data_IF_818165817708
#
_entry.id   IF_818165817708
#
_cell.length_a   1.000
_cell.length_b   1.000
_cell.length_c   1.000
_cell.angle_alpha   90.00
_cell.angle_beta   90.00
_cell.angle_gamma   90.00
#
_symmetry.space_group_name_H-M   'P 1'
#
loop_
_entity.id
_entity.type
_entity.pdbx_description
1 polymer ?
#
# COMPACT_ATOMS: atom_id res chain seq x y z
N UNK A 1 -49.74 22.64 18.55
CA UNK A 1 -50.25 22.39 18.88
C UNK A 1 -49.81 22.33 20.31
N UNK A 2 -51.05 23.15 21.26
CA UNK A 2 -50.38 23.40 22.56
C UNK A 2 -49.89 22.26 23.54
N UNK A 3 -48.95 22.31 24.36
CA UNK A 3 -48.62 20.86 24.11
C UNK A 3 -49.78 20.96 25.83
N UNK A 4 -50.33 19.94 25.47
CA UNK A 4 -51.64 19.18 26.63
C UNK A 4 -50.72 17.92 27.05
N UNK A 5 -51.11 19.02 28.37
CA UNK A 5 -50.70 17.90 29.53
C UNK A 5 -50.74 16.41 29.65
N UNK A 6 -50.21 15.32 29.99
CA UNK A 6 -50.56 14.01 30.43
C UNK A 6 -49.74 13.33 31.69
N UNK A 7 -50.77 12.72 32.14
CA UNK A 7 -50.18 11.96 33.60
C UNK A 7 -50.71 10.45 33.34
N UNK A 8 -50.30 9.35 33.38
CA UNK A 8 -50.90 8.36 33.84
C UNK A 8 -51.94 7.95 35.21
N UNK A 9 -52.97 6.76 35.03
CA UNK A 9 -53.09 6.45 35.58
C UNK A 9 -54.07 7.22 36.58
N UNK A 10 -54.23 8.94 36.37
CA UNK A 10 -55.29 9.58 36.65
C UNK A 10 -56.94 9.80 36.61
N UNK A 11 -57.17 8.98 37.74
CA UNK A 11 -58.86 8.66 37.20
C UNK A 11 -59.65 8.98 38.60
N UNK A 12 -60.75 10.06 38.38
CA UNK A 12 -61.76 10.42 39.90
C UNK A 12 -62.98 10.25 39.45
N UNK A 13 -64.09 9.68 40.56
CA UNK A 13 -65.25 9.73 40.76
C UNK A 13 -66.27 11.07 40.62
N UNK A 14 -67.06 11.48 39.92
CA UNK A 14 -67.96 12.47 40.31
C UNK A 14 -69.07 12.37 39.86
N UNK A 15 -70.14 13.03 40.72
CA UNK A 15 -71.61 12.62 41.09
C UNK A 15 -71.90 14.28 40.84
N UNK A 16 -71.07 15.35 40.01
CA UNK A 16 -71.47 16.44 39.77
C UNK A 16 -72.55 16.47 38.64
N UNK A 17 -73.52 17.76 38.00
CA UNK A 17 -74.59 17.06 37.32
C UNK A 17 -74.40 18.81 36.37
N UNK A 18 -75.08 18.60 35.64
CA UNK A 18 -74.98 20.21 34.20
C UNK A 18 -74.10 19.74 33.08
N UNK A 19 -74.22 21.08 32.63
CA UNK A 19 -73.25 21.84 31.96
C UNK A 19 -72.18 22.21 31.94
N UNK A 20 -72.17 22.80 32.92
CA UNK A 20 -70.75 23.28 33.91
C UNK A 20 -69.29 23.05 34.21
N UNK A 21 -68.72 23.30 34.91
CA UNK A 21 -67.51 22.56 35.72
C UNK A 21 -67.70 21.55 36.59
N UNK A 22 -66.95 20.07 36.72
CA UNK A 22 -67.52 19.00 36.93
C UNK A 22 -67.24 19.03 38.04
N UNK A 23 -67.42 18.85 39.68
CA UNK A 23 -66.46 18.58 40.68
C UNK A 23 -65.92 17.24 40.76
N UNK A 24 -64.84 16.94 41.29
CA UNK A 24 -64.42 15.64 41.11
C UNK A 24 -64.36 15.22 43.15
N UNK A 25 -64.73 13.89 43.00
CA UNK A 25 -64.83 13.19 44.23
C UNK A 25 -63.93 12.57 45.20
N UNK A 26 -62.67 12.53 44.46
CA UNK A 26 -61.64 11.83 44.24
C UNK A 26 -61.11 10.70 43.67
N UNK A 27 -59.57 10.21 43.88
CA UNK A 27 -59.16 9.25 43.14
C UNK A 27 -60.13 7.88 43.45
N UNK A 28 -60.25 7.21 42.21
CA UNK A 28 -60.93 5.87 41.82
C UNK A 28 -59.63 4.50 42.59
N UNK A 29 -59.61 3.77 43.33
CA UNK A 29 -58.87 2.48 43.14
C UNK A 29 -57.32 2.28 42.12
N UNK A 30 -56.56 1.96 42.46
CA UNK A 30 -55.39 2.02 41.72
C UNK A 30 -55.12 2.99 40.71
N UNK A 31 -55.53 4.58 41.18
CA UNK A 31 -55.59 5.60 40.39
C UNK A 31 -54.94 7.00 41.15
N UNK A 32 -54.34 7.98 40.84
CA UNK A 32 -54.16 9.34 41.48
C UNK A 32 -55.41 10.42 41.16
N UNK A 33 -55.39 11.05 42.19
CA UNK A 33 -56.26 12.43 41.79
C UNK A 33 -55.49 13.58 40.74
N UNK A 34 -56.34 14.29 40.03
CA UNK A 34 -56.28 14.74 38.88
C UNK A 34 -55.46 16.23 39.75
N UNK A 35 -56.01 16.81 41.04
CA UNK A 35 -55.26 17.94 41.84
C UNK A 35 -53.51 17.73 42.07
N UNK A 36 -53.52 16.24 42.30
CA UNK A 36 -51.71 15.63 42.53
C UNK A 36 -51.30 15.54 41.70
N UNK A 37 -51.62 15.84 40.29
CA UNK A 37 -50.84 15.21 39.02
C UNK A 37 -50.49 16.73 37.94
N UNK A 38 -52.05 17.27 37.75
CA UNK A 38 -51.52 17.69 36.74
C UNK A 38 -51.98 19.70 37.47
N UNK A 39 -50.58 20.10 36.91
CA UNK A 39 -49.84 21.60 37.18
C UNK A 39 -50.56 22.39 36.92
N UNK A 40 -51.10 23.44 37.82
CA UNK A 40 -51.91 24.85 37.85
C UNK A 40 -51.93 25.04 36.69
N UNK A 41 -52.99 25.36 35.32
CA UNK A 41 -52.97 26.19 34.16
C UNK A 41 -52.86 25.27 33.19
N UNK A 42 -52.18 24.12 33.63
CA UNK A 42 -52.28 23.08 32.34
C UNK A 42 -53.58 22.49 31.92
N UNK A 43 -53.70 22.85 30.90
CA UNK A 43 -55.05 22.07 29.58
C UNK A 43 -54.51 20.11 29.81
N UNK A 44 -55.65 19.66 29.80
CA UNK A 44 -55.22 18.17 29.09
C UNK A 44 -56.50 17.56 28.58
N UNK A 45 -56.56 16.50 27.97
CA UNK A 45 -57.52 15.66 27.70
C UNK A 45 -57.89 15.12 28.90
N UNK A 46 -59.42 14.88 28.11
CA UNK A 46 -60.01 14.27 29.81
C UNK A 46 -61.73 13.51 29.06
N UNK A 47 -61.54 12.10 29.58
CA UNK A 47 -62.94 11.34 29.60
C UNK A 47 -63.82 11.68 30.60
N UNK A 48 -64.97 11.50 30.04
CA UNK A 48 -65.94 11.20 31.04
C UNK A 48 -67.33 10.33 30.63
N UNK A 49 -66.76 9.09 31.73
CA UNK A 49 -67.86 8.33 31.11
C UNK A 49 -68.87 7.71 32.74
N UNK A 50 -70.29 8.02 32.29
CA UNK A 50 -71.35 8.06 33.08
C UNK A 50 -71.45 6.06 33.60
N UNK A 51 -71.59 6.61 34.60
CA UNK A 51 -71.51 4.79 35.40
C UNK A 51 -73.25 4.99 36.08
N UNK A 52 -74.07 5.67 36.76
CA UNK A 52 -75.03 5.21 36.71
C UNK A 52 -76.47 5.83 35.75
N UNK A 53 -75.81 6.53 34.22
CA UNK A 53 -76.08 6.73 33.22
C UNK A 53 -74.96 6.17 32.23
N UNK A 54 -75.30 5.02 31.54
CA UNK A 54 -73.95 4.76 30.61
C UNK A 54 -74.33 5.10 29.43
N UNK A 55 -75.18 5.81 29.37
CA UNK A 55 -75.42 6.69 27.41
C UNK A 55 -74.80 7.81 27.81
N UNK A 56 -74.24 8.31 29.03
CA UNK A 56 -73.88 9.86 29.02
C UNK A 56 -72.27 9.06 28.80
N UNK A 57 -71.64 10.41 28.35
CA UNK A 57 -70.28 10.36 27.83
C UNK A 57 -69.75 11.95 26.82
N UNK A 58 -68.64 11.69 27.19
CA UNK A 58 -68.00 13.13 26.69
C UNK A 58 -66.14 12.66 26.80
N UNK A 59 -65.64 13.09 25.58
CA UNK A 59 -64.61 13.36 25.78
C UNK A 59 -64.35 15.18 25.27
N UNK A 60 -62.75 15.55 25.53
CA UNK A 60 -62.71 16.82 25.67
C UNK A 60 -60.94 17.64 26.06
N UNK A 61 -61.19 18.60 26.04
CA UNK A 61 -59.51 19.20 26.56
C UNK A 61 -59.94 20.35 27.67
N UNK A 62 -59.96 19.56 28.61
CA UNK A 62 -60.24 20.47 30.11
C UNK A 62 -58.95 21.32 30.81
N UNK A 63 -59.09 22.12 31.76
CA UNK A 63 -58.30 22.46 33.03
C UNK A 63 -58.91 22.07 34.40
N UNK A 64 -58.03 22.15 35.03
CA UNK A 64 -58.92 22.02 36.58
C UNK A 64 -58.38 23.76 37.12
N UNK A 65 -60.08 24.18 37.62
CA UNK A 65 -60.41 25.20 38.41
C UNK A 65 -60.23 25.26 39.41
N UNK A 66 -60.37 25.60 40.80
CA UNK A 66 -60.58 25.34 42.08
C UNK A 66 -60.79 23.71 42.23
N UNK A 67 -59.96 22.88 41.81
CA UNK A 67 -60.80 21.29 41.97
C UNK A 67 -61.55 21.14 41.27
N UNK A 68 -62.17 21.41 40.23
CA UNK A 68 -63.16 20.87 39.33
C UNK A 68 -62.61 20.67 37.88
N UNK A 69 -63.01 19.97 37.44
CA UNK A 69 -62.49 19.72 35.59
C UNK A 69 -63.65 21.00 34.76
N UNK A 70 -62.53 22.12 34.62
CA UNK A 70 -63.47 22.97 33.75
C UNK A 70 -63.66 21.98 32.45
N UNK A 71 -64.47 22.56 31.55
CA UNK A 71 -64.49 22.03 30.06
C UNK A 71 -64.09 22.53 29.52
N UNK A 72 -63.39 22.82 28.55
CA UNK A 72 -63.07 24.02 27.53
C UNK A 72 -63.48 23.54 26.77
N UNK A 73 -63.17 22.47 25.53
CA UNK A 73 -63.86 21.98 24.06
C UNK A 73 -64.00 20.60 24.88
N UNK A 74 -65.56 20.11 24.19
CA UNK A 74 -65.95 19.38 23.60
C UNK A 74 -65.40 18.77 22.62
N UNK A 75 -64.66 17.51 22.21
CA UNK A 75 -64.56 16.85 21.23
C UNK A 75 -65.55 15.77 20.51
N UNK A 76 -65.86 15.25 21.22
CA UNK A 76 -67.19 13.98 21.13
C UNK A 76 -67.73 13.72 22.51
N UNK A 77 -68.97 13.83 22.26
CA UNK A 77 -70.07 13.61 23.28
C UNK A 77 -71.56 12.69 22.45
N UNK A 78 -72.03 12.60 23.92
CA UNK A 78 -73.74 11.99 23.71
C UNK A 78 -74.56 12.61 23.35
N UNK A 79 -74.31 14.25 23.42
CA UNK A 79 -74.98 15.08 23.51
C UNK A 79 -74.60 16.32 22.26
N UNK A 80 -74.00 14.97 20.50
CA UNK A 80 -73.86 16.04 19.19
C UNK A 80 -72.90 16.26 19.35
N UNK A 81 -71.55 15.94 20.13
CA UNK A 81 -70.73 17.36 20.60
C UNK A 81 -70.54 18.51 21.39
N UNK A 82 -71.56 18.69 21.65
CA UNK A 82 -72.14 19.98 22.94
C UNK A 82 -71.32 19.35 24.19
N UNK A 83 -71.51 19.77 24.93
CA UNK A 83 -71.30 19.74 26.30
C UNK A 83 -72.58 19.13 26.94
N UNK A 84 -72.43 17.59 27.50
CA UNK A 84 -73.36 16.79 28.16
C UNK A 84 -73.82 17.23 29.11
N UNK A 85 -75.17 17.46 29.64
CA UNK A 85 -75.74 17.96 30.46
C UNK A 85 -76.20 16.44 31.25
N UNK A 86 -75.00 16.54 32.05
CA UNK A 86 -74.80 15.43 33.27
C UNK A 86 -76.17 15.35 34.29
N UNK A 87 -76.92 14.28 34.15
CA UNK A 87 -77.86 13.92 35.65
C UNK A 87 -76.77 13.48 36.65
N UNK A 88 -77.98 13.39 37.96
CA UNK A 88 -77.50 12.93 39.19
C UNK A 88 -77.37 11.65 38.78
N UNK A 89 -75.83 10.98 39.80
CA UNK A 89 -75.45 10.10 39.09
C UNK A 89 -74.13 9.66 39.18
N UNK A 90 -73.15 8.62 39.17
CA UNK A 90 -71.64 8.31 39.20
C UNK A 90 -71.46 8.36 38.33
N UNK A 91 -70.08 9.07 37.84
CA UNK A 91 -68.98 8.94 36.29
C UNK A 91 -67.93 9.05 37.10
N UNK A 92 -67.28 8.37 36.20
CA UNK A 92 -65.77 8.14 36.17
C UNK A 92 -65.16 8.99 34.95
N UNK A 93 -64.23 10.17 35.92
CA UNK A 93 -63.71 11.26 34.64
C UNK A 93 -61.94 11.22 34.74
N UNK A 94 -61.35 10.83 33.52
CA UNK A 94 -60.05 9.86 33.61
C UNK A 94 -59.32 11.29 32.61
N UNK A 95 -58.22 11.17 32.92
CA UNK A 95 -57.38 11.97 32.01
C UNK A 95 -57.14 10.69 31.32
N UNK A 96 -56.78 11.97 29.91
CA UNK A 96 -57.00 10.56 28.64
C UNK A 96 -55.89 11.59 27.65
N UNK A 97 -55.24 10.80 26.26
CA UNK A 97 -54.59 11.34 25.15
C UNK A 97 -55.24 11.07 24.00
N UNK A 98 -55.23 11.95 23.15
CA UNK A 98 -55.39 11.95 21.79
C UNK A 98 -54.18 11.04 21.04
N UNK A 99 -54.77 10.25 20.12
CA UNK A 99 -53.73 9.91 18.79
C UNK A 99 -52.08 10.83 18.51
N UNK A 100 -53.51 11.98 18.27
CA UNK A 100 -52.29 13.15 17.83
C UNK A 100 -51.56 13.48 18.89
N UNK A 101 -51.29 13.08 20.20
CA UNK A 101 -50.48 13.31 21.12
C UNK A 101 -49.36 12.69 20.87
N UNK A 102 -49.61 10.90 20.47
CA UNK A 102 -48.47 10.06 20.67
C UNK A 102 -47.79 10.60 19.32
N UNK A 103 -48.45 11.01 18.12
CA UNK A 103 -47.65 11.08 16.98
C UNK A 103 -47.02 12.18 16.98
N UNK A 104 -47.01 13.42 18.16
CA UNK A 104 -46.09 14.17 18.01
C UNK A 104 -44.97 13.87 19.14
N UNK A 105 -44.69 12.71 19.44
CA UNK A 105 -43.73 12.08 20.19
C UNK A 105 -43.20 10.63 20.16
N UNK A 106 -43.84 10.72 19.01
CA UNK A 106 -43.12 9.28 18.21
C UNK A 106 -41.87 9.71 17.68
N UNK A 107 -41.65 10.54 17.14
CA UNK A 107 -40.80 11.22 16.37
C UNK A 107 -39.89 11.04 17.95
N UNK A 108 -39.15 9.66 17.90
CA UNK A 108 -37.66 9.75 18.67
C UNK A 108 -36.62 9.99 17.58
N UNK A 109 -37.07 10.75 16.53
CA UNK A 109 -35.72 11.40 15.44
C UNK A 109 -34.96 12.14 16.06
N UNK A 110 -35.46 13.04 16.81
CA UNK A 110 -34.62 13.68 18.08
C UNK A 110 -33.11 13.08 18.38
N UNK A 111 -32.83 12.35 18.39
CA UNK A 111 -31.51 11.73 18.69
C UNK A 111 -31.01 12.28 17.52
N UNK A 112 -30.85 13.29 16.43
CA UNK A 112 -29.77 13.65 15.95
C UNK A 112 -28.26 12.81 16.19
N UNK A 113 -28.14 11.76 14.96
CA UNK A 113 -26.89 11.11 14.69
C UNK A 113 -26.39 11.53 13.26
N UNK A 114 -26.52 12.81 13.12
CA UNK A 114 -26.06 13.33 12.03
C UNK A 114 -24.32 13.84 12.11
N UNK A 115 -24.11 13.76 13.58
CA UNK A 115 -22.69 13.64 14.12
C UNK A 115 -22.49 12.69 15.12
N UNK A 116 -21.75 11.93 15.12
CA UNK A 116 -21.22 11.13 16.54
C UNK A 116 -19.84 11.33 16.43
N UNK A 117 -19.51 12.18 17.68
CA UNK A 117 -18.48 12.68 18.23
C UNK A 117 -17.91 11.96 19.35
N UNK A 118 -16.78 11.72 19.84
CA UNK A 118 -16.12 11.50 20.88
C UNK A 118 -15.04 12.55 20.93
N UNK A 119 -14.17 12.38 22.54
CA UNK A 119 -13.29 12.68 22.85
C UNK A 119 -11.92 12.57 22.17
N UNK A 120 -10.85 13.31 22.67
CA UNK A 120 -9.61 12.81 21.18
C UNK A 120 -9.11 11.74 21.74
N UNK A 121 -8.85 11.05 23.00
CA UNK A 121 -8.34 10.11 23.28
C UNK A 121 -6.72 10.14 22.95
N UNK A 122 -5.97 8.82 23.39
CA UNK A 122 -4.88 8.69 22.99
C UNK A 122 -4.39 7.33 22.79
N UNK A 123 -3.66 7.12 22.08
CA UNK A 123 -3.12 6.00 22.04
C UNK A 123 -2.71 4.74 22.80
N UNK A 124 -2.56 5.40 24.65
CA UNK A 124 -2.67 4.49 25.50
C UNK A 124 -3.88 4.31 26.28
N UNK A 125 -4.91 5.30 25.48
CA UNK A 125 -6.57 5.25 25.86
C UNK A 125 -7.18 5.87 24.40
N UNK A 126 -7.74 4.89 23.25
CA UNK A 126 -8.11 5.55 22.13
C UNK A 126 -9.62 5.73 22.39
N UNK A 127 -10.32 6.88 21.85
CA UNK A 127 -11.70 7.08 22.27
C UNK A 127 -12.84 6.53 21.27
N UNK A 128 -12.49 5.28 20.30
CA UNK A 128 -13.34 4.28 20.18
C UNK A 128 -12.30 3.30 20.18
N UNK A 129 -12.60 2.18 20.96
CA UNK A 129 -11.94 1.29 21.40
C UNK A 129 -12.79 -0.12 21.78
N UNK A 130 -12.29 -1.42 21.91
CA UNK A 130 -13.25 -2.36 21.72
C UNK A 130 -13.56 -2.82 23.63
N UNK A 131 -14.31 -3.27 23.84
CA UNK A 131 -14.68 -3.99 25.41
C UNK A 131 -13.69 -5.08 25.40
N UNK A 132 -12.90 -5.22 26.77
CA UNK A 132 -12.12 -5.62 26.90
C UNK A 132 -10.15 -5.50 26.66
N UNK A 133 -10.25 -4.63 25.50
CA UNK A 133 -8.94 -4.05 24.67
C UNK A 133 -9.31 -2.32 24.96
N UNK A 134 -8.47 -2.43 25.95
CA UNK A 134 -8.95 -0.49 26.55
C UNK A 134 -7.47 0.02 25.83
N UNK A 135 -6.45 -0.27 24.91
CA UNK A 135 -5.38 -0.34 24.34
C UNK A 135 -5.47 -0.26 22.90
N UNK A 136 -6.29 -0.83 22.17
CA UNK A 136 -6.43 -0.68 20.44
C UNK A 136 -7.11 0.26 20.58
N UNK A 137 -7.59 0.66 19.58
CA UNK A 137 -8.73 1.24 19.11
C UNK A 137 -8.23 2.82 17.80
N UNK A 138 -9.34 4.13 17.58
CA UNK A 138 -9.07 4.79 16.97
C UNK A 138 -8.88 6.10 17.72
N UNK A 139 -7.93 7.08 17.86
CA UNK A 139 -8.15 8.22 18.66
C UNK A 139 -7.68 9.27 17.40
N UNK A 140 -7.85 11.05 17.93
CA UNK A 140 -7.39 12.22 17.71
C UNK A 140 -5.93 12.54 17.55
N UNK A 141 -5.41 12.49 17.41
CA UNK A 141 -4.17 12.63 17.98
C UNK A 141 -3.38 14.37 17.75
N UNK A 142 -4.30 15.08 16.79
CA UNK A 142 -4.22 16.54 16.98
C UNK A 142 -5.02 16.85 15.62
N UNK A 143 -5.41 18.52 15.46
CA UNK A 143 -6.26 19.05 14.29
C UNK A 143 -6.03 18.11 12.69
N UNK A 144 -6.79 17.89 12.37
CA UNK A 144 -7.32 17.30 10.96
C UNK A 144 -6.44 15.78 10.85
N UNK A 145 -6.20 15.17 11.80
CA UNK A 145 -5.67 13.68 12.10
C UNK A 145 -6.16 12.85 12.75
N UNK A 146 -6.04 11.76 12.00
CA UNK A 146 -6.54 10.54 12.95
C UNK A 146 -5.92 9.26 13.03
N UNK A 147 -5.69 8.69 14.28
CA UNK A 147 -4.95 7.90 14.66
C UNK A 147 -5.04 6.54 15.18
N UNK A 148 -4.76 5.21 14.97
CA UNK A 148 -4.74 3.90 15.65
C UNK A 148 -4.07 3.43 16.27
N UNK A 149 -4.14 2.68 17.17
CA UNK A 149 -3.93 2.31 18.49
C UNK A 149 -3.83 0.74 18.57
N UNK A 150 -2.43 0.29 18.66
CA UNK A 150 -2.58 -0.96 18.90
C UNK A 150 -1.83 -1.36 20.24
N UNK A 151 -2.06 -2.06 21.44
CA UNK A 151 -1.39 -2.24 22.51
C UNK A 151 -0.68 -1.16 23.59
N UNK A 152 -1.52 0.00 23.04
CA UNK A 152 -1.01 1.23 23.26
C UNK A 152 -0.37 2.06 23.01
N UNK A 153 0.21 1.35 21.92
CA UNK A 153 1.07 2.19 20.74
C UNK A 153 0.51 2.86 19.61
N UNK A 154 0.95 3.92 18.75
CA UNK A 154 0.44 4.46 17.93
C UNK A 154 1.04 3.82 16.55
N UNK A 155 0.32 2.78 16.07
CA UNK A 155 0.83 1.95 14.62
C UNK A 155 0.66 2.84 13.30
N UNK A 156 -0.64 3.76 13.07
CA UNK A 156 -0.34 4.50 12.10
C UNK A 156 -1.36 5.60 12.53
N UNK A 157 -1.74 6.59 11.13
CA UNK A 157 -2.03 7.54 11.23
C UNK A 157 -2.24 8.48 10.07
N UNK A 158 -3.40 9.18 9.40
CA UNK A 158 -3.38 9.65 8.73
C UNK A 158 -3.46 11.22 9.50
N UNK A 159 -1.97 12.23 8.66
CA UNK A 159 -1.55 13.00 8.68
C UNK A 159 -2.43 14.60 8.50
N UNK A 160 -2.59 15.65 9.19
CA UNK A 160 -2.85 17.00 8.69
C UNK A 160 -2.51 17.22 7.48
N UNK A 161 -1.41 16.63 6.56
CA UNK A 161 -1.02 16.74 5.30
C UNK A 161 -1.73 16.38 4.48
N UNK A 162 -2.61 15.11 4.45
CA UNK A 162 -3.31 14.01 3.74
C UNK A 162 -2.84 12.52 3.46
N UNK A 163 -1.05 12.58 4.47
CA UNK A 163 -0.41 11.64 4.47
C UNK A 163 -0.95 10.32 5.43
N UNK A 164 -0.99 9.13 4.73
CA UNK A 164 -0.56 8.40 5.79
C UNK A 164 0.17 8.07 6.34
N UNK A 165 0.77 7.58 7.83
CA UNK A 165 2.10 7.29 8.27
C UNK A 165 1.88 5.74 9.15
N UNK A 166 3.09 4.90 8.76
CA UNK A 166 2.61 3.45 9.74
C UNK A 166 3.80 3.47 10.77
N UNK A 167 3.78 3.70 12.17
CA UNK A 167 5.27 3.67 12.74
C UNK A 167 5.79 5.01 12.51
N UNK A 168 5.15 6.35 11.76
CA UNK A 168 5.56 7.46 11.78
C UNK A 168 4.42 8.29 12.07
N UNK A 169 4.65 9.20 12.84
CA UNK A 169 3.64 10.18 13.28
C UNK A 169 3.91 11.32 11.64
N UNK A 170 4.78 11.57 11.50
CA UNK A 170 5.44 12.48 10.57
C UNK A 170 5.25 12.46 8.95
N UNK A 171 4.19 11.64 8.27
CA UNK A 171 4.56 11.27 6.89
C UNK A 171 5.74 12.08 5.98
N UNK A 172 6.15 11.95 4.95
CA UNK A 172 7.00 12.72 4.39
C UNK A 172 6.24 12.36 2.50
N UNK A 173 4.80 12.18 2.60
CA UNK A 173 4.63 11.86 1.61
C UNK A 173 3.23 11.26 1.32
N UNK A 174 2.34 10.97 0.54
CA UNK A 174 0.98 9.98 0.53
C UNK A 174 1.49 8.67 1.83
N UNK A 175 1.91 8.11 1.41
CA UNK A 175 2.10 6.84 2.36
C UNK A 175 3.60 6.64 2.41
N UNK A 176 3.71 6.73 4.02
CA UNK A 176 5.30 6.82 4.66
C UNK A 176 5.14 5.98 5.90
N UNK A 177 5.24 4.13 5.57
CA UNK A 177 5.51 3.44 6.41
C UNK A 177 7.01 3.42 7.27
N UNK A 178 7.24 3.26 8.31
CA UNK A 178 8.87 3.69 9.59
C UNK A 178 8.58 2.12 10.43
N UNK A 179 9.73 1.58 10.08
CA UNK A 179 9.80 0.49 11.15
C UNK A 179 11.41 0.79 11.08
N UNK A 180 11.41 -0.10 12.19
CA UNK A 180 13.15 -0.57 13.19
C UNK A 180 14.16 -1.28 12.26
N UNK A 181 13.95 -1.04 10.77
CA UNK A 181 15.09 -1.86 9.95
C UNK A 181 14.48 -2.69 9.25
N UNK A 182 15.05 -2.79 8.12
CA UNK A 182 15.13 -3.90 7.28
C UNK A 182 16.51 -4.56 7.49
N UNK A 183 16.53 -5.98 7.70
CA UNK A 183 17.77 -6.72 7.66
C UNK A 183 17.21 -7.62 6.40
N UNK A 184 18.31 -7.32 5.41
CA UNK A 184 18.33 -8.42 3.87
C UNK A 184 18.59 -10.19 4.74
N UNK A 185 19.49 -10.10 5.42
CA UNK A 185 19.90 -11.32 5.97
C UNK A 185 18.97 -11.94 7.02
N UNK A 186 18.18 -11.46 7.41
CA UNK A 186 17.39 -11.70 8.46
C UNK A 186 15.67 -11.59 8.39
N UNK A 187 15.20 -10.84 7.52
CA UNK A 187 13.40 -10.77 7.31
C UNK A 187 13.57 -10.85 5.68
N UNK A 188 13.15 -11.96 5.41
CA UNK A 188 13.09 -12.77 4.18
C UNK A 188 11.18 -12.37 3.45
N UNK A 189 10.62 -11.70 3.93
CA UNK A 189 9.24 -11.37 3.50
C UNK A 189 9.00 -9.84 3.30
N UNK A 190 9.13 -8.70 2.47
CA UNK A 190 8.66 -7.75 2.55
C UNK A 190 8.63 -7.27 1.25
N UNK A 191 7.54 -6.62 0.36
CA UNK A 191 7.38 -6.08 -0.83
C UNK A 191 7.35 -4.02 -0.57
N UNK A 192 7.16 -3.90 0.45
CA UNK A 192 7.43 -2.21 0.54
C UNK A 192 8.37 -1.75 1.69
N UNK A 193 9.72 -1.23 1.45
CA UNK A 193 10.36 -0.12 2.76
C UNK A 193 10.24 1.14 2.58
N UNK A 194 10.77 1.49 4.00
CA UNK A 194 11.01 3.10 3.99
C UNK A 194 11.69 3.08 5.48
N UNK A 195 12.02 4.29 5.51
CA UNK A 195 13.01 4.86 6.33
C UNK A 195 13.37 4.65 7.46
N UNK A 196 14.99 4.30 7.20
CA UNK A 196 15.79 3.63 8.33
C UNK A 196 17.17 3.83 8.30
N UNK A 197 17.95 2.84 9.41
CA UNK A 197 19.53 3.64 9.88
C UNK A 197 20.09 3.17 8.50
N UNK A 198 19.94 1.63 7.58
CA UNK A 198 20.34 1.19 6.75
C UNK A 198 19.62 1.86 4.91
N UNK A 199 19.04 3.08 4.70
CA UNK A 199 18.07 3.53 3.90
C UNK A 199 17.09 2.03 3.87
N UNK A 200 16.13 3.00 3.49
CA UNK A 200 15.26 2.03 2.66
C UNK A 200 15.37 1.68 1.45
N UNK A 201 13.99 0.39 1.28
CA UNK A 201 14.06 -0.52 -0.06
C UNK A 201 12.85 -1.00 -0.70
N UNK A 202 12.93 -1.61 -1.56
CA UNK A 202 11.71 -2.15 -2.39
C UNK A 202 12.12 -3.91 -2.77
N UNK A 203 11.41 -4.74 -2.53
CA UNK A 203 11.59 -6.00 -2.85
C UNK A 203 10.12 -6.48 -3.76
N UNK A 204 10.40 -7.02 -3.92
CA UNK A 204 9.67 -7.61 -5.30
C UNK A 204 9.70 -9.67 -5.21
N UNK A 205 8.53 -10.27 -4.66
CA UNK A 205 8.89 -11.40 -4.53
C UNK A 205 8.06 -12.44 -5.15
N UNK A 206 8.61 -13.29 -6.00
CA UNK A 206 7.94 -14.19 -7.07
C UNK A 206 8.03 -15.67 -6.22
N UNK A 207 7.36 -16.36 -5.75
CA UNK A 207 6.84 -17.91 -5.31
C UNK A 207 8.52 -18.47 -4.89
N UNK A 208 9.42 -18.65 -5.61
CA UNK A 208 10.53 -18.98 -5.56
C UNK A 208 11.95 -18.21 -4.95
N UNK A 209 11.85 -16.81 -5.67
CA UNK A 209 12.76 -15.61 -5.45
C UNK A 209 12.52 -14.53 -5.03
N UNK A 210 13.53 -13.37 -5.11
CA UNK A 210 13.76 -11.70 -4.61
C UNK A 210 14.31 -11.16 -5.52
N UNK A 211 13.86 -10.04 -6.17
CA UNK A 211 14.12 -8.86 -6.48
C UNK A 211 14.29 -7.74 -5.31
N UNK A 212 15.41 -7.24 -5.27
CA UNK A 212 15.54 -6.08 -4.47
C UNK A 212 16.22 -4.68 -4.75
N UNK A 213 15.25 -3.73 -4.78
CA UNK A 213 16.28 -2.21 -4.80
C UNK A 213 16.42 -1.71 -3.57
N UNK A 214 17.79 -1.29 -3.20
CA UNK A 214 17.46 -0.50 -1.48
C UNK A 214 19.21 0.36 -1.58
N UNK A 215 18.90 1.11 -0.90
CA UNK A 215 19.66 1.95 -0.62
C UNK A 215 20.65 1.41 0.62
N UNK A 216 22.16 1.45 0.67
CA UNK A 216 22.93 1.51 1.67
C UNK A 216 24.13 2.62 2.52
N UNK A 217 24.61 2.56 3.48
CA UNK A 217 25.68 3.38 3.41
C UNK A 217 25.33 5.04 3.61
N UNK A 218 23.83 4.99 4.29
CA UNK A 218 23.42 6.36 4.35
C UNK A 218 22.93 7.57 3.29
N UNK A 219 22.49 6.41 2.13
CA UNK A 219 22.15 6.64 0.57
C UNK A 219 22.95 6.68 0.00
N UNK A 220 24.68 6.28 0.09
CA UNK A 220 25.85 6.52 -0.78
C UNK A 220 25.38 5.09 -1.80
N UNK A 221 24.86 4.54 -2.07
CA UNK A 221 24.96 3.10 -2.48
C UNK A 221 23.62 2.67 -2.84
N UNK A 222 23.64 2.46 -4.26
CA UNK A 222 21.90 2.09 -4.73
C UNK A 222 22.31 0.74 -5.09
N UNK A 223 21.24 -0.54 -4.66
CA UNK A 223 22.07 -2.00 -5.08
C UNK A 223 20.65 -2.68 -5.36
N UNK A 224 20.93 -3.21 -6.13
CA UNK A 224 19.87 -4.10 -7.14
C UNK A 224 20.50 -5.53 -7.01
N UNK A 225 19.32 -6.22 -6.51
CA UNK A 225 19.54 -7.96 -5.99
C UNK A 225 18.81 -8.58 -6.97
N UNK A 226 18.98 -9.74 -7.88
CA UNK A 226 18.05 -10.70 -8.66
C UNK A 226 18.45 -11.60 -7.91
N UNK A 227 17.49 -13.34 -8.12
CA UNK A 227 17.49 -14.03 -7.58
C UNK A 227 18.57 -14.73 -6.50
N UNK A 228 18.38 -15.88 -5.46
CA UNK A 228 19.13 -16.25 -4.84
C UNK A 228 18.31 -15.87 -2.99
N UNK A 229 18.58 -16.69 -2.23
CA UNK A 229 17.99 -16.68 -0.84
C UNK A 229 18.93 -15.98 0.01
N UNK A 230 18.59 -14.86 0.84
CA UNK A 230 19.33 -13.75 1.52
C UNK A 230 19.75 -12.59 0.95
N UNK A 231 18.83 -12.37 0.00
CA UNK A 231 19.41 -10.95 -0.71
C UNK A 231 20.48 -10.03 -1.23
N UNK A 232 20.87 -10.78 -1.61
CA UNK A 232 22.58 -10.48 -2.18
C UNK A 232 22.31 -9.33 -3.33
N UNK A 233 23.23 -8.60 -3.21
CA UNK A 233 22.85 -7.92 -4.38
C UNK A 233 23.79 -7.94 -5.70
N UNK A 234 23.31 -8.10 -6.95
CA UNK A 234 24.15 -8.63 -8.12
C UNK A 234 25.22 -7.22 -8.61
N UNK A 235 24.76 -5.92 -8.44
CA UNK A 235 24.74 -5.01 -9.25
C UNK A 235 24.85 -3.94 -7.99
N UNK A 236 26.08 -2.71 -7.52
CA UNK A 236 25.64 -1.26 -7.17
C UNK A 236 26.48 -0.49 -8.37
N UNK A 237 25.77 0.73 -7.27
CA UNK A 237 25.40 1.50 -8.19
C UNK A 237 25.82 2.74 -6.96
N UNK A 238 27.09 3.96 -7.52
CA UNK A 238 27.48 4.81 -6.61
C UNK A 238 27.59 5.92 -6.92
N UNK A 239 27.94 7.18 -6.15
CA UNK A 239 28.53 8.11 -7.07
C UNK A 239 29.72 8.27 -7.98
N UNK A 240 30.25 6.88 -7.54
CA UNK A 240 31.71 6.83 -8.26
C UNK A 240 31.80 5.97 -9.41
N UNK A 241 30.91 4.45 -9.07
CA UNK A 241 31.20 3.37 -9.64
C UNK A 241 29.91 2.63 -9.79
N UNK A 242 29.87 2.09 -11.07
CA UNK A 242 28.84 0.80 -11.46
C UNK A 242 29.68 -0.30 -11.61
N UNK A 243 29.03 -1.35 -10.70
CA UNK A 243 29.99 -2.63 -10.46
C UNK A 243 29.30 -3.88 -9.87
N UNK A 244 30.00 -4.76 -10.07
CA UNK A 244 29.49 -5.97 -9.71
C UNK A 244 29.49 -5.87 -7.99
N UNK A 245 28.78 -6.74 -7.34
CA UNK A 245 28.14 -6.90 -5.91
C UNK A 245 29.76 -7.68 -5.67
N UNK A 246 30.61 -9.27 -6.19
CA UNK A 246 30.99 -9.69 -5.95
C UNK A 246 32.53 -9.64 -7.10
N UNK A 247 33.54 -9.95 -6.85
CA UNK A 247 34.55 -10.10 -7.71
C UNK A 247 34.32 -10.87 -8.60
N UNK A 248 34.59 -10.96 -9.87
CA UNK A 248 34.31 -11.91 -10.85
C UNK A 248 33.01 -12.44 -11.33
N UNK A 249 31.98 -11.93 -10.54
CA UNK A 249 30.77 -12.71 -10.50
C UNK A 249 29.85 -12.71 -11.38
N UNK A 250 29.99 -11.32 -12.44
CA UNK A 250 28.73 -10.67 -12.99
C UNK A 250 29.65 -10.38 -14.70
N UNK A 251 29.00 -11.18 -15.90
CA UNK A 251 29.29 -10.67 -17.41
C UNK A 251 28.77 -9.45 -17.33
N UNK A 252 29.26 -8.43 -18.26
CA UNK A 252 28.30 -7.18 -18.66
C UNK A 252 27.22 -7.47 -20.34
N UNK A 253 26.84 -8.25 -20.36
CA UNK A 253 25.77 -8.59 -21.52
C UNK A 253 26.54 -10.23 -21.77
N UNK A 254 25.73 -10.68 -22.88
CA UNK A 254 26.05 -12.24 -23.56
C UNK A 254 26.15 -12.86 -25.03
N UNK A 255 26.41 -13.72 -25.40
CA UNK A 255 26.36 -13.80 -26.70
C UNK A 255 25.03 -13.47 -27.53
N UNK A 256 23.70 -13.82 -27.03
CA UNK A 256 22.24 -13.52 -27.69
C UNK A 256 22.01 -12.13 -27.10
N UNK A 257 22.77 -11.46 -26.31
CA UNK A 257 21.92 -10.10 -25.26
C UNK A 257 23.49 -9.21 -25.69
N UNK A 258 23.77 -8.56 -26.76
CA UNK A 258 25.12 -7.71 -26.68
C UNK A 258 24.43 -6.29 -26.80
N UNK A 259 25.65 -5.56 -25.82
CA UNK A 259 25.85 -4.02 -26.28
C UNK A 259 26.17 -3.54 -27.33
N UNK A 260 25.52 -2.64 -28.03
CA UNK A 260 25.63 -2.63 -29.52
C UNK A 260 27.14 -1.45 -29.31
N UNK A 261 27.69 -0.52 -28.07
CA UNK A 261 28.82 0.43 -28.47
C UNK A 261 29.21 0.51 -26.50
N UNK A 262 30.34 0.69 -26.67
CA UNK A 262 30.68 1.49 -25.43
C UNK A 262 31.70 2.67 -25.47
N UNK A 263 31.06 3.92 -24.67
CA UNK A 263 31.40 5.12 -24.94
C UNK A 263 32.27 5.43 -23.14
N UNK A 264 33.66 5.08 -23.69
CA UNK A 264 34.71 5.74 -23.08
C UNK A 264 35.37 6.47 -23.04
N UNK A 265 36.21 7.47 -21.89
CA UNK A 265 37.08 8.60 -21.80
C UNK A 265 38.56 7.99 -22.05
N UNK A 266 38.16 6.87 -21.33
CA UNK A 266 40.06 6.00 -21.66
C UNK A 266 39.73 4.55 -21.99
N UNK A 267 40.55 3.67 -22.14
CA UNK A 267 40.37 2.26 -22.56
C UNK A 267 40.26 1.35 -21.77
N UNK A 268 40.19 0.31 -21.79
CA UNK A 268 39.34 -0.89 -20.22
C UNK A 268 40.79 -0.89 -19.64
N UNK A 269 40.65 -1.37 -18.18
CA UNK A 269 41.67 -2.02 -17.72
C UNK A 269 41.14 -3.37 -17.64
N UNK A 270 42.02 -4.25 -18.20
CA UNK A 270 42.32 -5.87 -17.74
C UNK A 270 43.47 -5.65 -16.51
N UNK A 271 42.93 -6.84 -15.28
CA UNK A 271 43.92 -7.24 -14.42
C UNK A 271 44.84 -8.26 -15.35
N UNK A 272 46.11 -7.70 -14.87
CA UNK A 272 47.31 -8.87 -15.85
C UNK A 272 48.67 -8.89 -14.73
N UNK A 273 48.27 -9.16 -13.18
CA UNK A 273 48.97 -9.48 -12.61
C UNK A 273 50.00 -10.74 -12.62
N UNK A 274 51.19 -10.35 -12.20
CA UNK A 274 52.34 -11.42 -12.35
C UNK A 274 51.93 -12.91 -11.52
N UNK A 275 51.41 -12.28 -10.56
CA UNK A 275 50.78 -13.32 -9.07
C UNK A 275 49.90 -14.04 -9.63
N UNK A 276 48.91 -13.79 -10.64
CA UNK A 276 47.93 -14.80 -11.00
C UNK A 276 48.18 -15.55 -12.71
N UNK A 277 49.31 -15.82 -12.56
CA UNK A 277 49.72 -15.85 -13.53
C UNK A 277 50.76 -16.95 -14.09
N UNK A 278 50.51 -17.89 -14.55
CA UNK A 278 51.86 -19.30 -14.56
C UNK A 278 52.24 -18.78 -16.31
N UNK A 279 53.52 -18.35 -16.02
CA UNK A 279 54.18 -18.03 -17.26
C UNK A 279 54.53 -19.16 -18.32
N UNK A 280 54.21 -18.92 -19.58
CA UNK A 280 54.92 -19.70 -20.75
C UNK A 280 55.45 -19.58 -21.87
N UNK A 281 56.09 -17.65 -21.58
CA UNK A 281 57.16 -17.52 -22.86
C UNK A 281 56.19 -16.85 -23.97
N UNK A 282 57.24 -17.53 -25.09
CA UNK A 282 57.01 -16.52 -26.49
C UNK A 282 56.45 -18.17 -27.22
N UNK A 283 55.72 -17.52 -28.30
CA UNK A 283 55.14 -18.21 -29.36
C UNK A 283 55.87 -18.97 -30.23
N UNK A 284 55.24 -20.41 -30.24
CA UNK A 284 56.19 -21.51 -30.81
C UNK A 284 56.45 -20.84 -32.63
N UNK A 285 56.94 -21.94 -33.12
CA UNK A 285 57.37 -21.96 -34.35
C UNK A 285 56.02 -22.72 -35.17
N UNK A 286 55.03 -22.97 -35.04
CA UNK A 286 53.84 -23.41 -35.35
C UNK A 286 52.64 -22.48 -35.30
N UNK A 287 52.69 -21.81 -34.17
CA UNK A 287 52.14 -20.68 -33.34
C UNK A 287 52.40 -19.43 -34.52
N UNK A 288 53.77 -19.32 -34.73
CA UNK A 288 54.14 -18.35 -35.38
C UNK A 288 53.81 -18.35 -37.12
N UNK A 289 53.93 -19.50 -37.84
CA UNK A 289 53.53 -20.46 -38.87
C UNK A 289 51.92 -19.49 -38.80
N UNK A 290 50.81 -19.77 -38.19
CA UNK A 290 49.48 -19.74 -38.24
C UNK A 290 49.08 -18.04 -37.97
N UNK A 291 50.11 -17.31 -37.03
CA UNK A 291 50.12 -15.73 -37.32
C UNK A 291 50.25 -15.24 -38.51
N UNK A 292 51.29 -16.15 -39.07
CA UNK A 292 51.49 -15.53 -40.26
C UNK A 292 49.88 -15.49 -41.72
N UNK A 293 49.54 -16.36 -41.35
CA UNK A 293 48.16 -16.68 -42.48
C UNK A 293 47.48 -15.79 -41.60
N UNK A 294 46.88 -16.10 -39.97
CA UNK A 294 46.20 -14.98 -39.69
C UNK A 294 46.86 -13.32 -40.31
N UNK A 295 47.68 -13.22 -40.27
CA UNK A 295 47.99 -11.94 -40.86
C UNK A 295 47.39 -11.33 -42.17
N UNK A 296 47.66 -12.43 -42.97
CA UNK A 296 47.28 -12.74 -44.71
C UNK A 296 45.50 -12.31 -44.61
N UNK A 297 44.46 -12.57 -43.86
CA UNK A 297 43.23 -13.01 -43.59
C UNK A 297 42.76 -11.71 -43.13
N UNK A 298 43.45 -10.52 -42.34
CA UNK A 298 43.03 -9.29 -42.02
C UNK A 298 42.40 -8.24 -43.55
N UNK A 299 41.25 -8.07 -43.19
CA UNK A 299 40.34 -7.18 -44.19
C UNK A 299 39.73 -6.33 -44.19
N UNK A 300 38.94 -5.77 -44.74
CA UNK A 300 37.85 -4.96 -44.49
C UNK A 300 36.35 -6.11 -44.46
N UNK A 301 35.25 -5.36 -43.94
CA UNK A 301 33.97 -6.27 -44.00
C UNK A 301 33.16 -4.94 -43.57
N UNK A 302 31.58 -5.30 -44.50
CA UNK A 302 30.46 -4.40 -43.65
C UNK A 302 29.93 -5.22 -43.24
N UNK A 303 28.93 -4.62 -41.71
CA UNK A 303 27.65 -5.91 -42.05
C UNK A 303 26.78 -6.02 -42.96
N UNK A 304 25.96 -6.95 -42.67
CA UNK A 304 25.23 -7.04 -43.76
C UNK A 304 23.52 -6.51 -44.13
N UNK A 305 23.22 -6.69 -42.57
CA UNK A 305 22.31 -5.22 -42.57
C UNK A 305 22.92 -3.99 -42.70
N UNK A 306 23.54 -3.49 -42.32
CA UNK A 306 23.74 -2.01 -42.64
C UNK A 306 24.45 -1.84 -44.19
N UNK A 307 24.58 -2.69 -44.78
CA UNK A 307 24.37 -3.01 -46.56
C UNK A 307 23.40 -2.80 -47.12
N UNK A 308 22.16 -3.60 -46.30
CA UNK A 308 21.13 -3.71 -46.85
C UNK A 308 20.12 -2.46 -46.52
N UNK A 309 20.33 -1.86 -44.97
CA UNK A 309 19.92 -0.61 -44.62
C UNK A 309 20.35 0.70 -45.35
N UNK A 310 21.30 0.72 -45.86
CA UNK A 310 22.34 2.31 -46.02
C UNK A 310 22.63 1.71 -47.48
N UNK A 311 22.81 1.13 -47.90
CA UNK A 311 23.40 0.82 -49.28
C UNK A 311 25.24 0.34 -49.27
N UNK A 312 25.64 -0.15 -49.82
CA UNK A 312 27.21 -0.32 -50.10
C UNK A 312 28.05 0.50 -49.61
N UNK A 313 27.90 1.59 -50.72
CA UNK A 313 28.35 2.75 -50.22
C UNK A 313 28.23 3.47 -49.20
N UNK A 314 27.12 3.39 -48.27
CA UNK A 314 26.80 4.02 -47.08
C UNK A 314 26.95 3.64 -45.64
N UNK A 315 27.03 2.17 -45.85
CA UNK A 315 27.44 1.39 -44.53
C UNK A 315 29.20 1.42 -44.50
N UNK A 316 29.35 1.28 -43.07
CA UNK A 316 30.61 1.98 -42.52
C UNK A 316 31.64 0.46 -42.50
N UNK A 317 32.20 0.92 -43.12
CA UNK A 317 33.64 -0.12 -43.20
C UNK A 317 34.58 -0.51 -41.78
N UNK A 318 34.36 -1.75 -41.62
CA UNK A 318 35.57 -2.36 -40.42
C UNK A 318 36.57 -3.34 -41.05
N UNK A 319 37.57 -3.27 -40.09
CA UNK A 319 39.06 -3.67 -39.87
C UNK A 319 38.98 -5.07 -39.29
N UNK A 320 39.32 -6.53 -39.96
CA UNK A 320 39.67 -7.23 -38.86
C UNK A 320 39.92 -8.88 -39.22
N UNK A 321 39.19 -9.95 -38.84
CA UNK A 321 39.09 -11.14 -39.22
C UNK A 321 37.61 -11.80 -38.99
N UNK A 322 37.48 -12.67 -40.38
CA UNK A 322 36.36 -13.52 -39.93
C UNK A 322 36.56 -14.83 -38.68
N UNK A 323 35.81 -15.13 -38.02
CA UNK A 323 36.32 -15.43 -36.82
C UNK A 323 36.83 -17.15 -37.24
N UNK A 324 35.32 -17.63 -37.70
CA UNK A 324 35.52 -19.06 -38.31
C UNK A 324 37.04 -19.59 -39.03
N UNK A 325 36.94 -18.12 -40.30
CA UNK A 325 38.08 -18.59 -40.79
C UNK A 325 39.39 -18.67 -40.18
N UNK A 326 39.92 -17.39 -39.27
CA UNK A 326 40.97 -17.88 -37.94
C UNK A 326 41.21 -18.66 -37.38
N UNK A 327 40.13 -19.40 -36.98
CA UNK A 327 40.00 -21.04 -36.29
C UNK A 327 40.52 -22.14 -37.49
N UNK A 328 39.82 -22.10 -38.61
CA UNK A 328 40.38 -22.85 -39.56
C UNK A 328 41.58 -22.84 -39.78
N UNK A 329 42.65 -21.52 -39.91
CA UNK A 329 44.11 -21.34 -39.98
C UNK A 329 44.61 -22.32 -38.76
N UNK A 330 43.93 -21.60 -37.65
CA UNK A 330 44.59 -22.47 -36.17
C UNK A 330 44.70 -23.64 -36.68
N UNK A 331 43.71 -24.92 -37.29
CA UNK A 331 43.62 -25.96 -37.18
C UNK A 331 44.63 -26.85 -38.07
N UNK A 332 44.32 -25.86 -39.85
CA UNK A 332 45.30 -26.21 -40.62
C UNK A 332 46.88 -26.29 -40.19
N UNK A 333 47.07 -25.13 -39.25
CA UNK A 333 48.81 -25.33 -38.77
C UNK A 333 48.79 -26.47 -37.34
N UNK A 334 47.69 -27.41 -37.32
CA UNK A 334 47.90 -27.99 -36.26
C UNK A 334 47.77 -27.62 -35.01
N UNK A 335 47.15 -26.46 -34.55
CA UNK A 335 46.55 -26.14 -33.30
C UNK A 335 44.82 -25.93 -32.97
N UNK A 336 45.08 -26.20 -31.70
CA UNK A 336 43.77 -26.43 -31.60
C UNK A 336 43.05 -25.09 -31.09
N UNK A 337 42.18 -24.23 -31.53
CA UNK A 337 41.60 -23.18 -31.12
C UNK A 337 40.70 -23.04 -30.24
N UNK A 338 40.70 -23.89 -29.47
CA UNK A 338 40.04 -24.09 -28.14
C UNK A 338 40.84 -23.94 -26.66
N UNK A 339 42.00 -23.52 -27.11
CA UNK A 339 43.51 -23.25 -26.40
C UNK A 339 43.75 -22.15 -25.83
N UNK A 340 43.20 -21.18 -27.09
CA UNK A 340 43.66 -19.85 -27.11
C UNK A 340 42.53 -19.08 -26.53
N UNK A 341 42.50 -18.41 -25.79
CA UNK A 341 41.88 -17.53 -25.03
C UNK A 341 41.37 -16.21 -26.37
N UNK A 342 41.81 -15.83 -27.02
CA UNK A 342 40.97 -15.05 -27.59
C UNK A 342 40.18 -15.89 -28.74
N UNK A 343 40.23 -17.00 -28.75
CA UNK A 343 38.82 -17.71 -29.85
C UNK A 343 37.57 -17.40 -28.61
N UNK A 344 36.72 -17.45 -29.07
CA UNK A 344 35.31 -17.33 -28.18
C UNK A 344 34.26 -18.02 -28.99
N UNK A 345 33.30 -19.31 -28.71
CA UNK A 345 32.34 -19.48 -28.98
C UNK A 345 31.38 -19.95 -28.03
N UNK A 346 30.01 -19.55 -28.43
CA UNK A 346 28.93 -19.83 -27.53
C UNK A 346 27.89 -19.93 -27.99
N UNK A 347 26.98 -21.16 -27.54
CA UNK A 347 25.58 -22.06 -27.97
C UNK A 347 24.77 -21.74 -26.85
N UNK A 348 23.72 -21.33 -27.54
CA UNK A 348 22.57 -21.43 -27.02
C UNK A 348 21.32 -21.74 -27.73
N UNK A 349 20.02 -22.25 -26.82
CA UNK A 349 19.18 -22.87 -27.69
C UNK A 349 17.92 -21.98 -27.16
N UNK A 350 16.85 -21.48 -28.22
CA UNK A 350 15.80 -20.79 -28.18
C UNK A 350 14.74 -21.48 -29.16
N UNK A 351 13.31 -20.69 -28.64
CA UNK A 351 12.00 -21.31 -29.69
C UNK A 351 12.47 -21.37 -30.91
N UNK A 352 13.02 -20.42 -31.59
CA UNK A 352 13.72 -20.49 -32.96
C UNK A 352 15.08 -21.86 -33.45
N UNK A 353 15.36 -22.40 -32.00
CA UNK A 353 16.29 -23.33 -32.40
C UNK A 353 17.34 -23.23 -31.68
N UNK A 354 18.99 -24.14 -32.42
CA UNK A 354 20.03 -23.76 -31.74
C UNK A 354 20.42 -23.41 -32.73
N UNK A 355 21.17 -21.67 -31.77
CA UNK A 355 21.95 -20.83 -32.31
C UNK A 355 23.75 -21.09 -31.74
N UNK A 356 24.90 -20.42 -32.98
CA UNK A 356 26.27 -20.23 -32.37
C UNK A 356 26.85 -19.16 -32.93
N UNK A 357 27.54 -18.44 -31.86
CA UNK A 357 28.33 -17.24 -32.08
C UNK A 357 29.53 -17.31 -32.10
N UNK A 358 30.24 -16.73 -32.90
CA UNK A 358 32.03 -16.63 -32.96
C UNK A 358 32.67 -15.51 -32.48
N UNK A 359 33.13 -15.46 -31.38
CA UNK A 359 33.85 -13.81 -30.84
C UNK A 359 35.17 -13.68 -31.39
N UNK A 360 36.15 -13.04 -31.16
CA UNK A 360 37.16 -12.88 -31.33
C UNK A 360 38.07 -11.68 -29.82
N UNK A 361 38.93 -12.18 -29.04
CA UNK A 361 39.00 -10.70 -28.58
C UNK A 361 40.15 -9.95 -29.34
N UNK A 362 39.66 -9.32 -29.71
CA UNK A 362 40.71 -8.10 -30.61
C UNK A 362 42.20 -8.12 -29.95
N UNK A 363 41.78 -7.59 -28.70
CA UNK A 363 42.87 -6.89 -28.03
C UNK A 363 44.41 -8.03 -27.98
N UNK A 364 43.56 -9.17 -27.33
CA UNK A 364 44.88 -10.21 -27.03
C UNK A 364 45.56 -11.00 -28.89
N UNK A 365 44.19 -10.92 -29.62
CA UNK A 365 44.75 -11.34 -30.66
C UNK A 365 45.80 -10.53 -31.22
N UNK A 366 45.55 -8.77 -31.16
CA UNK A 366 46.38 -8.10 -31.45
C UNK A 366 48.09 -8.24 -30.92
N UNK A 367 47.86 -8.34 -30.07
CA UNK A 367 49.38 -8.76 -29.39
C UNK A 367 50.03 -9.90 -30.10
N UNK A 368 49.35 -11.19 -29.89
CA UNK A 368 49.65 -12.46 -30.86
C UNK A 368 50.33 -12.19 -32.29
N UNK A 369 50.27 -11.03 -32.94
CA UNK A 369 49.94 -10.76 -33.91
C UNK A 369 51.22 -9.42 -34.07
N UNK A 370 51.38 -8.78 -33.16
CA UNK A 370 52.18 -8.37 -32.55
C UNK A 370 53.68 -9.31 -32.65
N UNK A 371 53.77 -9.83 -31.43
CA UNK A 371 54.84 -10.51 -31.48
C UNK A 371 54.94 -11.42 -32.50
N UNK A 372 54.51 -12.55 -33.71
CA UNK A 372 54.48 -12.58 -34.86
C UNK A 372 55.50 -11.57 -35.83
N UNK A 373 54.97 -10.93 -36.08
CA UNK A 373 56.05 -9.15 -37.13
C UNK A 373 56.79 -8.95 -35.95
N UNK A 374 57.28 -9.22 -34.56
CA UNK A 374 58.40 -9.06 -33.95
C UNK A 374 59.30 -9.89 -34.68
N UNK A 375 58.97 -11.23 -34.29
CA UNK A 375 59.64 -12.76 -34.59
C UNK A 375 60.22 -12.41 -35.92
N UNK A 376 59.19 -11.38 -36.71
CA UNK A 376 59.59 -11.52 -38.73
C UNK A 376 60.52 -10.58 -38.64
N UNK A 377 60.74 -9.45 -37.63
CA UNK A 377 61.47 -8.48 -37.61
C UNK A 377 62.89 -8.72 -37.14
N UNK A 378 62.98 -9.58 -36.75
CA UNK A 378 64.50 -10.03 -35.69
C UNK A 378 64.48 -8.97 -33.96
N UNK A 379 62.81 -8.37 -33.89
CA UNK A 379 63.22 -7.74 -32.95
C UNK A 379 62.73 -8.07 -31.48
N UNK A 380 63.17 -9.81 -31.10
CA UNK A 380 63.08 -10.42 -30.13
C UNK A 380 63.80 -10.45 -29.04
N UNK A 381 63.48 -10.25 -27.95
CA UNK A 381 64.55 -9.92 -26.78
C UNK A 381 64.95 -11.42 -26.02
N UNK A 382 65.49 -11.78 -25.13
CA UNK A 382 66.24 -12.95 -24.98
C UNK A 382 65.06 -14.05 -24.37
N UNK A 383 65.10 -15.55 -24.76
CA UNK A 383 64.11 -16.03 -24.04
C UNK A 383 64.39 -16.06 -22.37
N UNK A 384 62.87 -15.45 -21.87
CA UNK A 384 63.13 -16.32 -20.65
C UNK A 384 62.37 -17.46 -19.80
N UNK A 385 62.92 -18.08 -19.48
CA UNK A 385 62.54 -19.85 -19.38
C UNK A 385 60.91 -19.13 -18.50
N UNK A 386 60.28 -20.36 -19.12
CA UNK A 386 58.96 -21.07 -18.63
C UNK A 386 59.25 -21.14 -17.12
N UNK A 387 58.09 -20.74 -16.12
CA UNK A 387 57.75 -21.29 -15.11
C UNK A 387 57.78 -22.52 -15.09
N UNK A 388 58.89 -23.43 -13.87
CA UNK A 388 58.78 -24.72 -13.63
C UNK A 388 57.11 -25.26 -13.48
N UNK A 389 56.48 -26.08 -14.23
CA UNK A 389 55.84 -26.92 -13.36
C UNK A 389 55.04 -26.98 -12.58
N UNK A 390 54.55 -26.79 -11.41
CA UNK A 390 54.49 -27.08 -9.93
C UNK A 390 53.19 -28.09 -10.16
#
# INVERSE_FOLDING_TARGET
MPDLFFADLVRESSTGIGTGALPLDGATPGHRRFADCVPPGSRFHYAIAGVTHEQQREVGEGELTDGALARIETLASSAGNDPVDFLQGLKIVTLTVASAWFAARDDRSGHNHDAISFADGSAAAPAIGFAGDSDTGMFHPAANSLGFAIGGAEAARFAASGGLGIGTQTPVGALHIRWNGYDPFGNATSAMTLDGAYGGGLIFKDGAGYVGLWATEGGSAFNVSLGGVGHMHALQITPSFVRPAFDTALALGQAEHRFSQLYAMTGTINTSDAADKLWQGAPDAQEIAAGRALMAELGFFQWLDAVEAKGPQNARRHFGLRAQNAFAILAEHGLDWRRYGWCCHDRWSDDDGEHERFGIRSDQLALFLMAVLAHETGLTAPSETPDAAG
#
